data_IF_361846708431
#
_entry.id   IF_361846708431
#
_cell.length_a   1.000
_cell.length_b   1.000
_cell.length_c   1.000
_cell.angle_alpha   90.00
_cell.angle_beta   90.00
_cell.angle_gamma   90.00
#
_symmetry.space_group_name_H-M   'P 1'
#
loop_
_entity.id
_entity.type
_entity.pdbx_description
1 polymer ?
#
# COMPACT_ATOMS: atom_id res chain seq x y z
N UNK A 1 -0.97 7.67 20.35
CA UNK A 1 -2.54 7.62 19.91
C UNK A 1 -2.91 5.80 19.44
N UNK A 2 -3.74 5.37 19.63
CA UNK A 2 -4.31 4.17 19.44
C UNK A 2 -5.62 4.33 18.62
N UNK A 3 -5.90 3.43 17.89
CA UNK A 3 -7.02 3.70 16.62
C UNK A 3 -8.03 3.35 17.52
N UNK A 4 -9.45 3.91 17.45
CA UNK A 4 -10.34 3.48 18.16
C UNK A 4 -10.84 2.36 17.78
N UNK A 5 -11.57 2.08 18.90
CA UNK A 5 -11.47 0.05 19.31
C UNK A 5 -12.49 -0.31 18.05
N UNK A 6 -13.30 -0.18 17.37
CA UNK A 6 -14.29 0.00 16.28
C UNK A 6 -13.89 0.60 15.01
N UNK A 7 -13.05 0.94 14.85
CA UNK A 7 -12.05 1.57 13.17
C UNK A 7 -11.98 0.12 12.45
N UNK A 8 -12.90 0.14 11.49
CA UNK A 8 -12.50 -1.23 10.58
C UNK A 8 -11.06 -1.38 9.82
N UNK A 9 -10.53 -1.76 10.15
CA UNK A 9 -9.04 -2.60 9.87
C UNK A 9 -9.41 -2.99 8.49
N UNK A 10 -8.76 -2.33 7.68
CA UNK A 10 -8.74 -3.15 5.99
C UNK A 10 -7.69 -3.73 5.83
N UNK A 11 -7.90 -5.33 5.55
CA UNK A 11 -6.46 -6.08 5.54
C UNK A 11 -5.83 -6.12 4.37
N UNK A 12 -5.37 -6.81 4.37
CA UNK A 12 -4.02 -7.21 2.70
C UNK A 12 -5.33 -8.01 2.04
N UNK A 13 -5.90 -8.79 2.58
CA UNK A 13 -7.32 -10.05 2.19
C UNK A 13 -8.39 -8.81 1.08
N UNK A 14 -8.57 -7.93 2.50
CA UNK A 14 -10.16 -6.64 1.63
C UNK A 14 -9.66 -6.69 0.78
N UNK A 15 -8.03 -5.81 0.57
CA UNK A 15 -7.53 -4.81 -0.31
C UNK A 15 -7.65 -6.42 -2.04
N UNK A 16 -6.90 -7.31 -1.57
CA UNK A 16 -6.56 -7.80 -2.70
C UNK A 16 -8.21 -8.38 -3.51
N UNK A 17 -9.18 -8.99 -2.71
CA UNK A 17 -10.57 -9.26 -2.61
C UNK A 17 -11.13 -8.51 -3.68
N UNK A 18 -10.81 -7.37 -4.29
CA UNK A 18 -11.48 -6.09 -5.49
C UNK A 18 -10.49 -5.48 -5.96
N UNK A 19 -9.26 -6.69 -6.52
CA UNK A 19 -8.23 -6.67 -7.47
C UNK A 19 -8.40 -7.51 -8.67
N UNK A 20 -7.77 -7.07 -9.68
CA UNK A 20 -7.06 -7.58 -10.76
C UNK A 20 -6.17 -7.48 -11.43
N UNK A 21 -5.24 -8.89 -11.28
CA UNK A 21 -3.89 -8.20 -11.75
C UNK A 21 -3.78 -8.50 -12.94
N UNK A 22 -3.02 -7.02 -13.64
CA UNK A 22 -3.36 -6.65 -15.14
C UNK A 22 -1.57 -6.30 -15.85
N UNK A 23 -0.90 -6.27 -15.10
CA UNK A 23 0.87 -5.84 -15.14
C UNK A 23 2.04 -7.22 -15.03
N UNK A 24 1.16 -8.18 -14.66
CA UNK A 24 2.06 -9.44 -14.45
C UNK A 24 2.98 -9.35 -12.84
N UNK A 25 3.55 -10.21 -12.64
CA UNK A 25 5.09 -10.55 -11.49
C UNK A 25 5.99 -10.08 -12.14
N UNK A 26 6.85 -10.22 -10.90
CA UNK A 26 8.61 -9.60 -10.87
C UNK A 26 9.16 -11.09 -11.04
N UNK A 27 9.77 -11.57 -12.41
CA UNK A 27 10.49 -12.88 -12.22
C UNK A 27 11.38 -13.00 -11.34
N UNK A 28 11.71 -13.71 -10.41
CA UNK A 28 12.69 -13.94 -9.46
C UNK A 28 13.56 -14.87 -10.03
N UNK A 29 14.94 -14.57 -9.63
CA UNK A 29 15.97 -15.78 -9.80
C UNK A 29 16.26 -16.84 -8.51
N UNK A 30 16.11 -18.17 -8.70
CA UNK A 30 15.72 -19.60 -8.38
C UNK A 30 16.50 -19.36 -6.58
N UNK A 31 17.91 -18.40 -6.46
CA UNK A 31 18.51 -18.03 -4.91
C UNK A 31 17.78 -16.94 -4.39
N UNK A 32 17.03 -16.00 -5.07
CA UNK A 32 16.08 -14.91 -4.62
C UNK A 32 15.04 -15.89 -4.02
N UNK A 33 14.56 -16.78 -4.34
CA UNK A 33 13.05 -17.42 -4.69
C UNK A 33 13.56 -18.61 -3.14
N UNK A 34 14.44 -18.68 -3.07
CA UNK A 34 14.83 -19.91 -2.09
C UNK A 34 15.31 -18.82 -0.88
N UNK A 35 15.44 -17.51 -0.81
CA UNK A 35 15.78 -16.63 0.32
C UNK A 35 14.05 -16.56 0.63
N UNK A 36 13.41 -15.89 -0.24
CA UNK A 36 12.21 -15.43 0.02
C UNK A 36 11.29 -16.44 0.62
N UNK A 37 11.41 -17.54 0.35
CA UNK A 37 10.57 -19.01 0.99
C UNK A 37 10.88 -19.49 2.60
N UNK A 38 12.18 -18.70 2.54
CA UNK A 38 12.46 -18.94 4.21
C UNK A 38 12.38 -17.79 4.98
N UNK A 39 11.60 -16.18 4.32
CA UNK A 39 11.04 -15.00 5.33
C UNK A 39 9.24 -15.52 5.65
N UNK A 40 9.38 -15.63 6.96
CA UNK A 40 7.84 -15.93 7.21
C UNK A 40 7.60 -14.59 7.94
N UNK A 41 8.53 -13.66 8.54
CA UNK A 41 8.07 -12.16 9.34
C UNK A 41 7.30 -11.60 8.91
N UNK A 42 6.32 -10.78 9.38
CA UNK A 42 5.37 -9.88 9.03
C UNK A 42 5.66 -8.39 9.60
N UNK A 43 6.97 -8.21 10.14
CA UNK A 43 7.56 -7.21 9.92
C UNK A 43 8.98 -7.00 9.47
N UNK A 44 8.80 -5.72 9.14
CA UNK A 44 10.37 -5.52 8.38
C UNK A 44 11.68 -5.88 9.27
N UNK A 45 12.56 -7.21 8.83
CA UNK A 45 13.62 -7.11 9.33
C UNK A 45 14.51 -6.50 9.45
N UNK A 46 15.38 -6.09 10.46
CA UNK A 46 16.21 -5.62 11.14
C UNK A 46 17.72 -5.44 10.53
N UNK A 47 18.40 -4.54 10.40
CA UNK A 47 19.63 -4.15 9.97
C UNK A 47 20.62 -4.87 11.06
N UNK A 48 19.82 -6.37 10.90
CA UNK A 48 21.43 -7.51 11.60
C UNK A 48 22.85 -7.39 10.41
N UNK A 49 23.89 -7.51 10.96
CA UNK A 49 25.10 -7.17 9.55
C UNK A 49 25.01 -8.84 9.25
N UNK A 50 24.78 -9.55 9.55
CA UNK A 50 24.72 -11.42 9.37
C UNK A 50 23.13 -11.61 8.62
N UNK A 51 22.32 -11.02 8.70
CA UNK A 51 20.83 -11.10 8.40
C UNK A 51 20.73 -11.15 6.43
N UNK A 52 20.77 -12.40 5.96
CA UNK A 52 20.70 -12.21 4.55
C UNK A 52 19.16 -11.62 3.86
N UNK A 53 18.23 -11.22 4.78
CA UNK A 53 16.99 -11.34 4.92
C UNK A 53 16.70 -9.68 4.97
N UNK A 54 18.03 -8.84 5.62
CA UNK A 54 17.82 -7.57 5.54
C UNK A 54 16.71 -6.54 4.81
N UNK A 55 15.92 -6.10 5.46
CA UNK A 55 14.66 -5.45 4.74
C UNK A 55 13.51 -6.02 3.95
N UNK A 56 13.62 -6.94 4.41
CA UNK A 56 12.50 -7.93 3.86
C UNK A 56 11.24 -8.32 4.87
N UNK A 57 9.81 -7.89 3.94
CA UNK A 57 8.67 -8.00 5.06
C UNK A 57 8.17 -8.98 4.27
N UNK A 58 7.24 -10.21 4.66
CA UNK A 58 6.11 -10.88 4.27
C UNK A 58 5.14 -10.43 4.83
N UNK A 59 4.02 -9.83 3.97
CA UNK A 59 2.31 -9.51 4.35
C UNK A 59 1.43 -10.69 4.99
N UNK A 60 0.69 -10.53 5.86
CA UNK A 60 -0.24 -11.00 6.36
C UNK A 60 -1.71 -11.06 5.98
N UNK A 61 -2.34 -12.21 5.79
CA UNK A 61 -3.95 -11.87 4.87
C UNK A 61 -4.58 -10.99 5.90
N UNK A 62 -4.60 -11.46 7.06
CA UNK A 62 -5.75 -10.60 8.37
C UNK A 62 -5.03 -9.54 8.70
N UNK A 63 -4.09 -8.75 8.47
CA UNK A 63 -3.53 -7.98 8.76
C UNK A 63 -3.29 -6.69 7.99
N UNK A 64 -3.18 -5.58 8.61
CA UNK A 64 -2.98 -4.40 7.43
C UNK A 64 -1.39 -4.57 7.19
N UNK A 65 -1.52 -3.66 5.65
CA UNK A 65 -0.39 -3.98 5.44
C UNK A 65 0.78 -2.77 5.93
N UNK A 66 2.08 -3.05 5.53
CA UNK A 66 2.96 -1.65 5.99
C UNK A 66 2.63 -0.54 5.14
N UNK A 67 3.48 0.39 5.24
CA UNK A 67 3.64 1.09 4.16
C UNK A 67 3.97 1.34 2.36
N UNK A 68 3.44 1.11 1.81
CA UNK A 68 4.14 0.86 0.55
C UNK A 68 4.87 2.00 0.16
N UNK A 69 5.78 0.78 -0.30
CA UNK A 69 6.87 1.97 -1.28
C UNK A 69 7.06 1.58 -2.71
N UNK A 70 8.54 1.66 -2.77
CA UNK A 70 8.51 1.47 -4.62
C UNK A 70 8.62 -0.22 -4.50
N UNK A 71 7.67 -0.78 -4.72
CA UNK A 71 7.55 -2.53 -5.13
C UNK A 71 8.76 -3.08 -5.89
N UNK A 72 9.30 -2.18 -6.84
CA UNK A 72 10.60 -2.49 -8.11
C UNK A 72 11.49 -2.42 -7.03
N UNK A 73 11.26 -1.47 -5.59
CA UNK A 73 13.13 -1.62 -4.61
C UNK A 73 13.47 -2.31 -3.42
N UNK A 74 11.98 -2.41 -3.08
CA UNK A 74 11.44 -3.26 -1.84
C UNK A 74 11.19 -4.61 -1.52
N UNK A 75 11.77 -4.97 -0.67
CA UNK A 75 11.04 -6.47 -0.84
C UNK A 75 10.05 -6.85 0.16
N UNK A 76 8.68 -5.96 -0.52
CA UNK A 76 7.31 -6.85 0.22
C UNK A 76 6.85 -7.67 -0.30
N UNK A 77 6.73 -8.91 0.29
CA UNK A 77 6.50 -10.01 -0.38
C UNK A 77 5.21 -10.47 -0.26
N UNK A 78 4.13 -11.24 -1.08
CA UNK A 78 3.11 -11.49 -1.19
C UNK A 78 2.78 -12.63 0.07
N UNK A 79 1.65 -12.61 0.44
CA UNK A 79 1.42 -13.61 2.07
C UNK A 79 1.54 -14.67 1.71
N UNK A 80 1.64 -15.48 0.57
CA UNK A 80 1.69 -16.85 0.31
C UNK A 80 2.86 -17.13 -0.69
N UNK A 81 3.03 -16.48 -1.69
CA UNK A 81 4.20 -16.52 -2.73
C UNK A 81 5.41 -16.08 -2.44
N UNK A 82 6.35 -16.83 -3.22
CA UNK A 82 7.83 -16.37 -3.09
C UNK A 82 7.85 -15.56 -4.07
N UNK A 83 7.69 -14.33 -3.87
CA UNK A 83 7.41 -12.57 -4.73
C UNK A 83 7.32 -11.49 -3.88
N UNK A 84 7.93 -10.64 -4.31
CA UNK A 84 7.47 -9.17 -4.17
C UNK A 84 5.87 -9.32 -5.08
N UNK A 85 5.57 -8.07 -3.97
CA UNK A 85 4.13 -7.53 -4.74
C UNK A 85 4.43 -7.35 -5.84
N UNK A 86 2.97 -6.78 -6.96
CA UNK A 86 2.56 -6.62 -8.15
C UNK A 86 2.82 -5.14 -7.55
N UNK A 87 2.29 -4.54 -8.87
CA UNK A 87 2.05 -2.90 -9.10
C UNK A 87 0.92 -2.67 -8.63
N UNK A 88 -0.29 -3.71 -9.63
CA UNK A 88 -1.56 -4.02 -8.88
C UNK A 88 -2.09 -3.99 -7.45
N UNK A 89 -1.43 -5.20 -6.76
CA UNK A 89 -1.24 -5.57 -5.12
C UNK A 89 -1.38 -4.10 -4.64
N UNK A 90 0.15 -3.13 -4.96
CA UNK A 90 0.24 -2.14 -4.56
C UNK A 90 -0.59 -1.10 -4.33
N UNK A 91 -0.82 -1.13 -5.36
CA UNK A 91 -2.35 0.19 -5.85
C UNK A 91 -3.57 -0.29 -4.94
N UNK A 92 -3.92 -1.42 -4.92
CA UNK A 92 -5.18 -2.26 -4.10
C UNK A 92 -5.32 -1.67 -2.84
N UNK A 93 -3.58 -2.03 -1.58
CA UNK A 93 -3.26 -1.47 -0.40
C UNK A 93 -3.37 -0.05 -0.63
N UNK A 94 -3.38 0.52 -1.62
CA UNK A 94 -2.88 2.48 -1.61
C UNK A 94 -4.11 3.04 -1.58
N UNK A 95 -5.63 1.26 -1.29
CA UNK A 95 -7.29 2.02 -2.26
C UNK A 95 -7.09 2.94 -3.41
N UNK A 96 -6.13 2.64 -3.98
CA UNK A 96 -6.38 3.45 -5.67
C UNK A 96 -7.14 2.18 -6.33
N UNK A 97 -8.59 2.96 -7.32
CA UNK A 97 -9.20 2.39 -7.76
C UNK A 97 -8.38 1.80 -8.80
N UNK A 98 -9.20 0.55 -9.46
CA UNK A 98 -8.81 -0.10 -10.89
C UNK A 98 -9.02 0.45 -12.06
N UNK A 99 -9.74 1.34 -12.08
CA UNK A 99 -9.63 2.26 -12.92
C UNK A 99 -8.53 2.95 -13.64
N UNK A 100 -7.85 3.16 -12.36
CA UNK A 100 -6.63 4.46 -12.47
C UNK A 100 -5.37 3.32 -12.88
N UNK A 101 -4.85 3.61 -14.09
CA UNK A 101 -3.77 3.22 -14.61
C UNK A 101 -2.50 4.50 -14.44
N UNK A 102 -1.71 4.13 -13.96
CA UNK A 102 -0.59 4.97 -14.05
C UNK A 102 0.85 4.47 -15.82
N UNK A 103 1.72 5.79 -15.35
CA UNK A 103 1.73 5.32 -16.85
C UNK A 103 3.58 5.44 -17.01
N UNK A 104 3.76 5.27 -18.27
CA UNK A 104 5.75 5.14 -18.05
C UNK A 104 6.17 3.22 -18.02
N UNK A 105 7.06 2.84 -17.48
CA UNK A 105 7.95 1.89 -17.21
C UNK A 105 7.38 1.27 -15.73
N UNK A 106 8.02 -0.06 -15.89
CA UNK A 106 7.46 -0.62 -14.22
C UNK A 106 8.10 0.09 -13.12
N UNK A 107 9.19 0.53 -13.37
CA UNK A 107 9.78 1.48 -11.94
C UNK A 107 8.83 2.76 -11.75
N UNK A 108 8.45 3.77 -13.02
CA UNK A 108 7.93 4.64 -12.90
C UNK A 108 6.59 4.66 -12.51
N UNK A 109 5.91 3.64 -13.11
CA UNK A 109 4.14 2.72 -12.30
C UNK A 109 4.74 3.00 -10.74
N UNK A 110 5.99 1.65 -10.41
CA UNK A 110 5.73 1.55 -9.03
C UNK A 110 6.29 2.80 -7.93
N UNK A 111 7.19 3.37 -8.72
CA UNK A 111 7.02 5.36 -8.24
C UNK A 111 5.85 6.35 -7.34
N UNK A 112 5.17 5.98 -8.47
CA UNK A 112 3.85 6.34 -8.55
C UNK A 112 2.73 6.06 -7.51
N UNK A 113 2.80 4.79 -7.48
CA UNK A 113 2.27 4.12 -6.76
C UNK A 113 2.54 4.27 -5.25
N UNK A 114 3.66 4.25 -5.34
CA UNK A 114 4.45 4.36 -3.63
C UNK A 114 4.30 6.17 -3.35
N UNK A 115 4.26 6.98 -4.10
CA UNK A 115 4.34 8.33 -3.73
C UNK A 115 3.21 9.09 -3.75
N UNK A 116 1.87 8.17 -4.24
CA UNK A 116 0.52 8.82 -4.11
C UNK A 116 0.12 8.99 -2.64
N UNK A 117 -0.82 9.91 -2.58
CA UNK A 117 -2.02 10.14 -0.81
C UNK A 117 -2.87 8.88 -0.96
N UNK A 118 -2.92 8.16 -0.16
CA UNK A 118 -4.03 7.02 -0.11
C UNK A 118 -5.53 7.47 -0.99
N UNK A 119 -6.18 7.39 -1.67
CA UNK A 119 -7.57 8.14 -2.14
C UNK A 119 -8.63 8.75 -1.34
N UNK A 120 -8.77 7.51 -0.24
CA UNK A 120 -9.68 7.34 1.01
C UNK A 120 -8.76 8.45 2.08
N UNK A 121 -7.82 8.76 2.39
CA UNK A 121 -7.57 10.19 2.92
C UNK A 121 -7.44 11.23 2.71
N UNK A 122 -7.11 11.25 1.72
CA UNK A 122 -7.28 13.12 0.08
C UNK A 122 -8.61 12.78 0.26
N UNK A 123 -9.60 12.00 0.43
CA UNK A 123 -11.26 12.24 0.11
C UNK A 123 -11.49 12.91 1.75
N UNK A 124 -11.14 12.11 2.84
CA UNK A 124 -11.36 12.80 3.95
C UNK A 124 -11.26 14.55 4.54
N UNK A 125 -9.87 14.11 4.16
CA UNK A 125 -9.19 15.76 4.19
C UNK A 125 -9.98 16.85 3.96
N UNK A 126 -10.22 16.37 2.29
CA UNK A 126 -10.91 16.87 1.29
C UNK A 126 -12.67 17.59 2.13
N UNK A 127 -13.12 16.35 2.30
CA UNK A 127 -14.31 16.36 2.98
C UNK A 127 -14.44 17.87 3.85
N UNK A 128 -13.53 17.33 5.10
CA UNK A 128 -13.12 18.26 6.09
C UNK A 128 -13.12 19.71 5.68
N UNK A 129 -12.32 20.14 4.53
CA UNK A 129 -12.11 21.16 3.97
C UNK A 129 -13.29 22.04 3.84
N UNK A 130 -13.92 20.96 2.72
CA UNK A 130 -15.37 21.66 2.33
C UNK A 130 -16.58 22.13 3.42
N UNK A 131 -16.66 21.16 4.37
CA UNK A 131 -17.33 21.80 5.86
C UNK A 131 -17.36 22.60 6.17
N UNK A 132 -16.09 23.05 6.59
CA UNK A 132 -15.25 24.30 7.05
C UNK A 132 -15.36 25.33 5.99
N UNK A 133 -15.39 25.33 4.78
CA UNK A 133 -15.76 26.34 3.75
C UNK A 133 -17.32 26.21 3.52
N UNK A 134 -17.83 25.56 3.44
CA UNK A 134 -19.43 25.83 3.80
C UNK A 134 -19.98 27.09 4.86
N UNK A 135 -19.41 26.05 5.80
CA UNK A 135 -19.98 27.09 7.25
C UNK A 135 -19.25 28.23 7.15
N UNK A 136 -18.25 28.87 6.68
CA UNK A 136 -17.93 30.40 6.76
C UNK A 136 -18.61 30.73 5.45
N UNK A 137 -18.79 30.30 4.70
CA UNK A 137 -19.67 31.11 3.97
C UNK A 137 -21.43 31.58 3.94
N UNK A 138 -21.88 30.37 4.93
CA UNK A 138 -23.53 30.62 5.61
C UNK A 138 -23.12 31.89 6.50
N UNK A 139 -22.00 31.88 7.25
CA UNK A 139 -21.87 32.94 8.34
C UNK A 139 -21.49 34.32 7.77
N UNK A 140 -20.63 34.80 6.87
CA UNK A 140 -20.64 35.56 6.08
C UNK A 140 -21.98 36.27 5.05
N UNK A 141 -22.89 35.29 4.75
CA UNK A 141 -24.10 35.50 4.17
C UNK A 141 -25.66 35.91 4.85
N UNK A 142 -25.46 35.77 6.39
CA UNK A 142 -25.98 36.17 8.06
C UNK A 142 -25.46 37.69 8.76
N UNK A 143 -24.59 37.59 8.36
CA UNK A 143 -23.89 38.83 8.85
C UNK A 143 -23.56 40.13 7.91
N UNK A 144 -24.12 39.70 6.26
CA UNK A 144 -23.85 40.93 5.69
C UNK A 144 -25.61 41.34 5.18
#
# INVERSE_FOLDING_TARGET
MTAPHNAQVLTVRDAFSTMEENWGFTKHRQGTIEKFSKVKSTSWISKEPTSDYQGTIRLAWDAPSCAITNVKKAQILHPDEDRVISIAEAMALQGIPEWYIPEGGGVEKAMQVANAVPPKLAYHIASRIREVLATKSSLRNFLG
#
